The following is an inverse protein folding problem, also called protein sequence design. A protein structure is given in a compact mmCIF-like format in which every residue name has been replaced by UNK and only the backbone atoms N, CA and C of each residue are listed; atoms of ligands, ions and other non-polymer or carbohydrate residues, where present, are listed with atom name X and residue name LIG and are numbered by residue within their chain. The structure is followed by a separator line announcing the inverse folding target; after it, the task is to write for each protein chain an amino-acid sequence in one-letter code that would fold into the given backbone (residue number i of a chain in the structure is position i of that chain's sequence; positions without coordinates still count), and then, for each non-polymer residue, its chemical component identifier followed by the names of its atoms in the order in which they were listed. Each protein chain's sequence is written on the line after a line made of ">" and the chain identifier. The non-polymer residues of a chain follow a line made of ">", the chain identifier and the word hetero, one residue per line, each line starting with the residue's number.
data_IF_983890317870
#
_entry.id   IF_983890317870
#
_cell.length_a   1.000
_cell.length_b   1.000
_cell.length_c   1.000
_cell.angle_alpha   90.00
_cell.angle_beta   90.00
_cell.angle_gamma   90.00
#
_symmetry.space_group_name_H-M   'P 1'
#
loop_
_entity.id
_entity.type
_entity.pdbx_description
1 polymer ?
#
# COMPACT_ATOMS: atom_id res chain seq x y z
N UNK A 1 14.17 -9.90 7.71
CA UNK A 1 12.63 -10.12 7.44
C UNK A 1 12.14 -9.13 6.41
N UNK A 2 11.23 -10.31 6.10
CA UNK A 2 10.40 -9.90 4.27
C UNK A 2 9.22 -9.17 4.98
N UNK A 3 9.07 -7.79 4.22
CA UNK A 3 8.29 -7.20 3.93
C UNK A 3 7.79 -6.86 2.75
N UNK A 4 6.32 -6.75 2.65
CA UNK A 4 5.24 -6.35 1.58
C UNK A 4 4.88 -5.03 1.47
N UNK A 5 4.94 -4.37 0.22
CA UNK A 5 4.42 -3.09 0.01
C UNK A 5 2.67 -3.41 -0.42
N UNK A 6 1.85 -2.28 0.29
CA UNK A 6 0.80 -1.97 -0.47
C UNK A 6 1.16 -0.53 -0.73
N UNK A 7 0.76 -0.33 -2.40
CA UNK A 7 0.47 1.17 -2.86
C UNK A 7 -1.14 1.25 -2.78
N UNK A 8 -1.57 1.80 -2.01
CA UNK A 8 -3.08 2.81 -2.16
C UNK A 8 -3.00 3.71 -3.12
N UNK A 9 -3.84 3.92 -4.48
CA UNK A 9 -4.01 5.35 -4.92
C UNK A 9 -5.34 5.41 -4.95
N UNK A 10 -5.57 6.88 -4.71
CA UNK A 10 -6.96 7.56 -4.49
C UNK A 10 -6.93 8.36 -5.03
N UNK A 11 -7.90 8.53 -6.15
CA UNK A 11 -8.12 9.84 -7.46
C UNK A 11 -9.61 11.00 -6.57
N UNK A 12 -9.27 11.78 -8.20
CA UNK A 12 -10.34 12.68 -7.68
C UNK A 12 -11.57 12.35 -7.77
N UNK A 13 -12.02 11.18 -8.08
CA UNK A 13 -13.11 10.51 -8.55
C UNK A 13 -13.22 9.54 -7.50
N UNK A 14 -13.24 10.05 -6.25
CA UNK A 14 -13.59 8.97 -4.88
C UNK A 14 -13.66 7.36 -5.41
N UNK A 15 -12.20 6.82 -6.64
CA UNK A 15 -11.94 5.59 -6.11
C UNK A 15 -10.75 5.24 -5.38
N UNK A 16 -11.00 4.63 -4.40
CA UNK A 16 -9.30 4.55 -4.00
C UNK A 16 -9.71 2.59 -4.43
N UNK A 17 -8.16 2.37 -4.41
CA UNK A 17 -7.74 0.52 -5.03
C UNK A 17 -6.60 0.82 -4.17
N UNK A 18 -6.17 -0.51 -3.14
CA UNK A 18 -4.83 -0.40 -3.03
C UNK A 18 -4.28 -2.14 -3.90
N UNK A 19 -3.01 -2.48 -4.04
CA UNK A 19 -2.69 -3.74 -4.04
C UNK A 19 -1.03 -3.49 -3.42
N UNK A 20 -0.65 -5.29 -3.50
CA UNK A 20 0.90 -5.19 -3.03
C UNK A 20 1.56 -5.62 -4.56
N UNK A 21 2.40 -4.44 -4.42
CA UNK A 21 3.19 -4.00 -5.32
C UNK A 21 4.61 -4.25 -5.26
N UNK A 22 5.16 -4.79 -4.26
CA UNK A 22 6.65 -5.03 -3.93
C UNK A 22 6.80 -5.85 -2.89
N UNK A 23 7.85 -6.46 -3.02
CA UNK A 23 8.06 -7.31 -1.65
C UNK A 23 9.65 -6.82 -1.20
N UNK A 24 10.38 -6.88 -0.06
CA UNK A 24 11.49 -6.36 -0.19
C UNK A 24 12.42 -7.21 1.78
N UNK A 25 13.43 -8.32 1.82
CA UNK A 25 14.40 -8.24 2.70
C UNK A 25 14.73 -7.06 3.21
N UNK A 26 14.44 -6.62 4.65
CA UNK A 26 15.32 -5.85 4.82
C UNK A 26 15.33 -5.92 6.60
N UNK A 27 16.46 -5.54 7.42
CA UNK A 27 16.16 -5.88 8.89
C UNK A 27 15.17 -4.70 9.33
N UNK A 28 14.84 -4.04 9.09
CA UNK A 28 13.86 -2.91 9.95
C UNK A 28 12.91 -2.69 8.63
N UNK A 29 11.39 -2.21 9.61
CA UNK A 29 10.55 -2.09 8.41
C UNK A 29 11.11 -0.88 7.40
N UNK A 30 10.82 -0.74 5.99
CA UNK A 30 10.92 0.04 5.49
C UNK A 30 10.55 1.17 5.79
N UNK A 31 11.06 2.86 5.23
CA UNK A 31 9.84 4.01 5.28
C UNK A 31 8.53 3.90 4.69
N UNK A 32 7.16 4.27 4.99
CA UNK A 32 6.12 4.43 4.58
C UNK A 32 6.84 5.37 3.41
N UNK A 33 6.05 5.52 2.30
CA UNK A 33 5.74 6.46 1.28
C UNK A 33 4.40 7.50 0.88
N UNK A 34 4.59 8.90 0.17
CA UNK A 34 3.22 9.45 0.02
C UNK A 34 3.81 9.92 -0.99
N UNK A 35 3.36 10.41 -2.59
CA UNK A 35 3.29 11.02 -3.62
C UNK A 35 1.89 11.41 -3.76
N UNK A 36 1.80 12.83 -3.56
CA UNK A 36 0.70 13.91 -4.26
C UNK A 36 0.73 14.23 -6.23
N UNK A 37 0.06 14.00 -6.75
CA UNK A 37 -0.32 14.33 -8.23
C UNK A 37 -1.36 14.72 -8.24
N UNK A 38 -1.36 15.62 -9.39
CA UNK A 38 -2.86 16.87 -10.01
C UNK A 38 -3.59 15.68 -9.96
N UNK A 39 -3.60 14.50 -10.16
CA UNK A 39 -5.39 13.76 -10.22
C UNK A 39 -5.18 12.25 -8.81
N UNK A 40 -3.89 12.37 -8.79
CA UNK A 40 -4.33 10.92 -7.67
C UNK A 40 -2.96 10.99 -6.42
N UNK A 41 -3.76 10.56 -4.94
CA UNK A 41 -3.35 10.46 -4.55
C UNK A 41 -2.32 9.04 -3.94
N UNK A 42 -0.98 8.63 -3.89
CA UNK A 42 -0.23 7.45 -3.97
C UNK A 42 0.36 7.54 -2.72
N UNK A 43 -0.39 5.93 -2.06
CA UNK A 43 0.63 5.66 -0.53
C UNK A 43 1.55 4.23 -1.00
N UNK A 44 2.15 4.17 -0.17
CA UNK A 44 3.01 3.54 0.11
C UNK A 44 3.27 2.72 1.45
N UNK A 45 2.29 1.69 2.03
CA UNK A 45 2.55 1.03 3.38
C UNK A 45 3.29 -0.28 3.09
N UNK A 46 4.09 -0.54 4.22
CA UNK A 46 4.69 -1.60 4.25
C UNK A 46 4.39 -2.79 5.57
N UNK A 47 4.03 -3.81 5.37
CA UNK A 47 3.60 -5.35 6.27
C UNK A 47 4.83 -6.06 6.39
N UNK A 48 4.82 -6.52 7.33
CA UNK A 48 5.95 -7.74 8.09
C UNK A 48 4.97 -8.91 7.41
N UNK A 49 3.81 -8.95 7.48
CA UNK A 49 3.29 -10.39 7.20
C UNK A 49 2.31 -10.33 6.05
N UNK A 50 2.62 -11.52 4.66
CA UNK A 50 1.39 -11.35 3.28
C UNK A 50 0.06 -11.45 3.90
N UNK A 51 -0.08 -11.77 4.71
CA UNK A 51 -2.16 -12.03 5.74
C UNK A 51 -2.15 -10.89 5.94
N UNK A 52 -1.41 -9.72 6.70
CA UNK A 52 -2.01 -8.37 7.32
C UNK A 52 -2.35 -7.48 6.04
N UNK A 53 -1.23 -7.65 4.67
CA UNK A 53 -0.93 -6.53 3.51
C UNK A 53 -2.40 -7.27 3.09
N UNK A 54 -2.43 -8.43 2.57
CA UNK A 54 -4.03 -8.81 1.71
C UNK A 54 -4.93 -8.36 2.74
N UNK A 55 -5.30 -8.48 3.72
CA UNK A 55 -6.40 -8.04 4.80
C UNK A 55 -6.55 -6.40 4.07
N UNK A 56 -5.46 -5.85 4.65
CA UNK A 56 -5.32 -4.44 4.49
C UNK A 56 -5.77 -4.03 2.52
N UNK A 57 -5.37 -4.77 1.77
CA UNK A 57 -5.97 -4.93 -0.06
C UNK A 57 -7.45 -5.20 0.03
N UNK A 58 -7.64 -6.00 0.92
CA UNK A 58 -9.09 -6.80 0.58
C UNK A 58 -10.28 -5.46 1.63
N UNK A 59 -9.52 -5.22 2.72
CA UNK A 59 -10.37 -3.62 3.19
C UNK A 59 -10.27 -2.32 2.58
N UNK A 60 -9.60 -2.45 1.42
CA UNK A 60 -9.64 -0.68 0.60
C UNK A 60 -10.45 -1.10 -0.20
N UNK A 61 -10.26 -2.14 -1.32
CA UNK A 61 -10.98 -2.55 -2.31
C UNK A 61 -12.70 -2.88 -1.79
N UNK A 62 -13.45 -3.13 -0.99
CA UNK A 62 -14.59 -3.21 -0.19
C UNK A 62 -15.18 -1.65 0.09
N UNK A 63 -14.33 -0.71 0.12
CA UNK A 63 -14.82 0.22 0.70
C UNK A 63 -15.75 1.03 -0.55
#
# INVERSE_FOLDING_TARGET
>A
MKYYSVTTIADDRDNVTANITSTIESSSIPKAGFTATDKVDIYIDWFDSLKEALEFVKFVNMA
#
